data_IF_501859967002
#
_entry.id   IF_501859967002
#
_cell.length_a   1.000
_cell.length_b   1.000
_cell.length_c   1.000
_cell.angle_alpha   90.00
_cell.angle_beta   90.00
_cell.angle_gamma   90.00
#
_symmetry.space_group_name_H-M   'P 1'
#
loop_
_entity.id
_entity.type
_entity.pdbx_description
1 polymer ?
#
# COMPACT_ATOMS: atom_id res chain seq x y z
N UNK A 1 4.67 -19.32 -13.67
CA UNK A 1 5.18 -19.35 -12.29
C UNK A 1 6.09 -18.86 -11.35
N UNK A 2 7.55 -19.73 -12.49
CA UNK A 2 8.65 -18.95 -11.64
C UNK A 2 9.34 -17.76 -11.95
N UNK A 3 9.22 -16.95 -12.83
CA UNK A 3 9.44 -15.61 -13.17
C UNK A 3 8.64 -14.65 -12.69
N UNK A 4 7.86 -14.67 -11.70
CA UNK A 4 6.63 -13.54 -10.81
C UNK A 4 7.31 -13.96 -9.45
N UNK A 5 8.06 -15.14 -9.07
CA UNK A 5 8.36 -15.34 -7.41
C UNK A 5 9.96 -14.91 -7.61
N UNK A 6 10.85 -14.57 -9.27
CA UNK A 6 12.23 -14.34 -9.16
C UNK A 6 12.23 -12.76 -9.61
N UNK A 7 10.83 -12.31 -9.92
CA UNK A 7 10.77 -10.54 -9.73
C UNK A 7 10.54 -9.71 -8.20
N UNK A 8 10.27 -10.62 -7.30
CA UNK A 8 10.16 -9.60 -6.41
C UNK A 8 11.60 -9.71 -5.72
N UNK A 9 11.75 -8.63 -5.16
CA UNK A 9 13.10 -8.00 -4.60
C UNK A 9 12.79 -8.01 -2.96
N UNK A 10 13.70 -8.35 -2.41
CA UNK A 10 13.74 -9.01 -1.17
C UNK A 10 14.90 -8.01 -0.31
N UNK A 11 14.34 -7.27 0.55
CA UNK A 11 14.95 -6.19 1.57
C UNK A 11 16.27 -6.79 1.98
N UNK A 12 16.23 -8.05 2.63
CA UNK A 12 17.38 -9.19 3.03
C UNK A 12 18.75 -9.29 2.36
N UNK A 13 18.12 -9.57 0.87
CA UNK A 13 19.54 -9.62 -0.14
C UNK A 13 20.49 -9.03 0.05
N UNK A 14 21.84 -9.54 0.43
CA UNK A 14 22.95 -8.58 0.16
C UNK A 14 23.74 -8.32 -1.39
N UNK A 15 22.60 -9.00 -2.20
CA UNK A 15 23.47 -9.31 -3.62
C UNK A 15 22.75 -7.58 -4.59
N UNK A 16 21.33 -7.85 -3.83
CA UNK A 16 20.91 -6.13 -4.02
C UNK A 16 21.72 -4.72 -4.25
N UNK A 17 22.42 -5.00 -3.33
CA UNK A 17 23.97 -3.74 -3.52
C UNK A 17 24.57 -3.76 -4.47
N UNK A 18 24.71 -4.78 -5.14
CA UNK A 18 25.63 -5.41 -6.37
C UNK A 18 24.87 -5.14 -7.69
N UNK A 19 23.26 -5.37 -8.01
CA UNK A 19 22.80 -5.10 -8.95
C UNK A 19 22.64 -3.64 -9.09
N UNK A 20 23.82 -2.90 -10.02
CA UNK A 20 24.08 -2.22 -11.17
C UNK A 20 23.01 -1.58 -11.85
N UNK A 21 21.88 -2.28 -12.17
CA UNK A 21 21.21 -2.36 -13.70
C UNK A 21 19.61 -2.15 -12.90
N UNK A 22 18.90 -1.50 -12.76
CA UNK A 22 17.39 -1.88 -12.57
C UNK A 22 17.02 -2.21 -14.05
N UNK A 23 16.35 -3.24 -14.14
CA UNK A 23 15.70 -3.70 -15.37
C UNK A 23 15.02 -2.65 -16.07
N UNK A 24 14.51 -1.73 -16.92
CA UNK A 24 13.80 -0.87 -17.74
C UNK A 24 12.75 -1.72 -17.34
N UNK A 25 11.55 -0.82 -17.04
CA UNK A 25 10.20 -1.42 -16.96
C UNK A 25 9.62 -1.06 -18.28
N UNK A 26 9.26 -1.92 -19.47
CA UNK A 26 8.97 -1.67 -20.51
C UNK A 26 7.48 -0.83 -20.66
N UNK A 27 8.03 0.76 -20.71
CA UNK A 27 7.06 1.74 -21.16
C UNK A 27 7.47 2.93 -22.54
N UNK A 28 7.60 2.39 -23.43
CA UNK A 28 7.82 2.75 -24.34
C UNK A 28 7.01 4.68 -25.34
N UNK A 29 6.11 4.76 -23.78
CA UNK A 29 5.23 5.97 -24.41
C UNK A 29 5.35 6.83 -23.39
N UNK A 30 5.36 8.07 -23.74
CA UNK A 30 5.46 8.76 -22.32
C UNK A 30 4.59 8.89 -21.39
N UNK A 31 4.92 8.54 -19.95
CA UNK A 31 4.11 8.07 -18.97
C UNK A 31 3.46 9.10 -18.38
N UNK A 32 1.94 8.90 -18.77
CA UNK A 32 1.36 9.90 -18.02
C UNK A 32 1.22 10.19 -16.75
N UNK A 33 1.25 12.18 -16.44
CA UNK A 33 2.63 12.43 -15.25
C UNK A 33 1.89 12.00 -13.92
N UNK A 34 2.45 11.69 -13.45
CA UNK A 34 2.19 10.87 -12.19
C UNK A 34 2.62 12.03 -11.00
N UNK A 35 1.43 11.82 -9.60
CA UNK A 35 1.55 12.83 -8.74
C UNK A 35 3.26 12.15 -8.11
N UNK A 36 3.64 13.30 -7.21
CA UNK A 36 5.25 13.92 -7.08
C UNK A 36 5.52 14.20 -5.77
N UNK A 37 3.94 14.38 -4.81
CA UNK A 37 4.44 14.97 -3.73
C UNK A 37 3.99 14.32 -2.55
N UNK A 38 3.73 14.71 -1.31
CA UNK A 38 3.73 14.16 -0.07
C UNK A 38 3.15 12.77 0.15
N UNK A 39 3.32 11.88 0.59
CA UNK A 39 2.14 10.20 0.90
C UNK A 39 0.58 10.66 0.89
N UNK A 40 -0.26 10.75 -0.05
CA UNK A 40 -1.79 11.16 0.12
C UNK A 40 -2.51 9.85 1.34
N UNK A 41 -3.40 11.11 2.02
CA UNK A 41 -4.28 9.50 2.80
C UNK A 41 -4.79 8.69 1.94
N UNK A 42 -4.77 7.53 2.54
CA UNK A 42 -5.09 5.97 2.00
C UNK A 42 -6.54 6.33 1.98
N UNK A 43 -6.64 5.87 0.53
CA UNK A 43 -8.33 5.64 -0.03
C UNK A 43 -8.83 4.05 -0.26
N UNK A 44 -10.12 3.97 0.33
CA UNK A 44 -10.93 2.71 -0.23
C UNK A 44 -10.44 1.67 -1.56
N UNK A 45 -10.24 2.93 -2.42
CA UNK A 45 -10.02 2.27 -3.82
C UNK A 45 -8.18 1.82 -4.45
N UNK A 46 -7.32 2.16 -3.51
CA UNK A 46 -5.85 2.56 -4.04
C UNK A 46 -5.78 3.27 -5.10
N UNK A 47 -6.24 4.21 -5.06
CA UNK A 47 -6.20 5.47 -6.42
C UNK A 47 -5.61 6.62 -5.97
N UNK A 48 -4.42 6.52 -6.62
CA UNK A 48 -3.72 7.64 -6.61
C UNK A 48 -4.34 8.93 -6.72
N UNK A 49 -3.37 10.03 -6.20
CA UNK A 49 -4.30 11.20 -6.85
C UNK A 49 -3.40 11.53 -8.16
N UNK A 50 -4.19 12.42 -8.48
CA UNK A 50 -3.99 13.09 -9.60
C UNK A 50 -2.47 14.27 -9.83
N UNK A 51 -1.45 14.42 -10.82
CA UNK A 51 -0.73 14.67 -10.48
C UNK A 51 -0.27 16.37 -10.68
N UNK A 52 -1.45 16.72 -10.47
CA UNK A 52 -2.18 18.21 -10.18
C UNK A 52 -2.44 18.68 -8.46
N UNK A 53 -2.44 17.63 -8.11
CA UNK A 53 -2.89 17.95 -6.61
C UNK A 53 -2.20 18.33 -6.06
N UNK A 54 -2.10 18.88 -4.93
CA UNK A 54 -1.58 20.21 -4.09
C UNK A 54 -1.05 19.41 -3.13
N UNK A 55 -1.11 18.89 -2.52
CA UNK A 55 -1.40 17.48 -0.99
C UNK A 55 -2.02 17.66 0.45
N UNK A 56 -2.46 18.81 -0.14
CA UNK A 56 -3.15 19.09 0.89
C UNK A 56 -5.17 18.61 1.21
N UNK A 57 -5.11 17.62 2.11
CA UNK A 57 -6.49 16.88 2.54
C UNK A 57 -7.14 17.87 2.34
N UNK A 58 -8.46 17.90 1.54
CA UNK A 58 -9.41 18.41 1.69
C UNK A 58 -10.84 17.88 2.12
N UNK A 59 -10.71 16.63 2.83
CA UNK A 59 -11.77 15.67 2.72
C UNK A 59 -12.46 15.91 4.31
N UNK A 60 -13.67 15.79 4.78
CA UNK A 60 -14.56 15.69 5.31
C UNK A 60 -14.02 14.30 6.75
N UNK A 61 -12.88 13.66 6.18
CA UNK A 61 -12.35 12.41 7.45
C UNK A 61 -12.95 11.62 7.00
N UNK A 62 -14.23 11.23 6.71
CA UNK A 62 -14.65 10.11 6.26
C UNK A 62 -14.17 8.93 6.03
N UNK A 63 -13.00 8.60 5.22
CA UNK A 63 -11.79 7.61 5.03
C UNK A 63 -11.17 7.51 6.16
N UNK A 64 -10.97 8.57 6.74
CA UNK A 64 -9.88 8.45 8.01
C UNK A 64 -10.95 6.90 9.47
N UNK A 65 -12.13 7.88 9.59
CA UNK A 65 -12.83 6.94 10.19
C UNK A 65 -13.91 5.77 9.82
N UNK A 66 -13.45 5.37 8.80
CA UNK A 66 -14.16 4.35 7.96
C UNK A 66 -13.02 3.38 8.39
N UNK A 67 -11.75 3.52 7.92
CA UNK A 67 -10.30 2.47 8.22
C UNK A 67 -10.60 2.36 9.67
N UNK A 68 -10.76 3.48 10.91
CA UNK A 68 -10.81 3.29 12.21
C UNK A 68 -11.80 2.25 12.37
N UNK A 69 -13.10 2.18 11.62
CA UNK A 69 -14.11 1.44 12.35
C UNK A 69 -14.19 0.10 11.61
N UNK A 70 -13.51 -0.14 10.67
CA UNK A 70 -12.88 -1.30 9.86
C UNK A 70 -11.84 -2.13 10.73
N UNK A 71 -10.65 -1.12 11.35
CA UNK A 71 -10.20 -1.94 12.46
C UNK A 71 -10.58 -2.42 13.58
N UNK A 72 -11.46 -1.46 14.19
CA UNK A 72 -12.19 -1.76 15.53
C UNK A 72 -13.11 -3.09 15.08
N UNK A 73 -13.65 -3.50 14.36
CA UNK A 73 -14.08 -4.65 13.77
C UNK A 73 -13.63 -5.47 14.15
N UNK A 74 -12.33 -5.85 13.02
CA UNK A 74 -11.40 -6.86 13.09
C UNK A 74 -10.97 -6.88 14.31
N UNK A 75 -10.57 -5.85 15.26
CA UNK A 75 -10.32 -6.04 16.73
C UNK A 75 -11.31 -7.16 17.34
N UNK A 76 -12.28 -6.47 17.61
CA UNK A 76 -13.36 -6.93 18.00
C UNK A 76 -13.47 -8.77 18.11
N UNK A 77 -13.81 -9.30 16.70
CA UNK A 77 -13.81 -10.09 16.00
C UNK A 77 -12.40 -11.56 16.76
N UNK A 78 -11.22 -10.68 16.13
CA UNK A 78 -10.23 -11.29 17.12
C UNK A 78 -9.78 -11.29 18.46
N UNK A 79 -10.60 -10.78 19.11
CA UNK A 79 -10.84 -10.78 21.16
C UNK A 79 -11.64 -11.53 21.01
N UNK A 80 -13.10 -12.34 20.50
CA UNK A 80 -13.60 -12.54 20.45
C UNK A 80 -13.72 -14.24 20.06
N UNK A 81 -12.64 -14.43 19.28
CA UNK A 81 -12.25 -15.87 18.78
C UNK A 81 -10.89 -16.19 20.20
N UNK A 82 -10.25 -15.53 20.97
CA UNK A 82 -9.29 -15.62 21.63
C UNK A 82 -9.84 -16.25 22.40
N UNK A 83 -11.18 -14.98 23.44
CA UNK A 83 -11.97 -15.89 24.38
C UNK A 83 -12.63 -17.18 23.81
N UNK A 84 -13.31 -17.29 23.01
CA UNK A 84 -13.71 -18.76 22.68
C UNK A 84 -12.27 -19.73 22.67
N UNK A 85 -11.05 -19.70 22.26
CA UNK A 85 -10.12 -20.88 22.37
C UNK A 85 -9.85 -20.87 24.01
N UNK A 86 -9.95 -19.95 24.87
CA UNK A 86 -9.36 -20.00 25.77
C UNK A 86 -10.33 -20.68 27.11
N UNK A 87 -11.64 -20.55 26.74
CA UNK A 87 -12.68 -21.38 27.37
C UNK A 87 -12.57 -22.96 27.14
N UNK A 88 -11.74 -23.56 26.25
CA UNK A 88 -11.69 -25.03 26.15
C UNK A 88 -10.55 -25.51 26.48
#
# INVERSE_FOLDING_TARGET
MNDTLRSIERADDPALAFLTKKRPTASSTPAKPKYKGPPPPPNRFGIQPGYRWDGVDRSTGFERMYFQKLNERKRRDASARAYDQDDL
#
